data_IF_698981536940
#
_entry.id   IF_698981536940
#
_cell.length_a   1.000
_cell.length_b   1.000
_cell.length_c   1.000
_cell.angle_alpha   90.00
_cell.angle_beta   90.00
_cell.angle_gamma   90.00
#
_symmetry.space_group_name_H-M   'P 1'
#
loop_
_entity.id
_entity.type
_entity.pdbx_description
1 polymer ?
#
# COMPACT_ATOMS: atom_id res chain seq x y z
N UNK A 1 -6.19 29.30 3.87
CA UNK A 1 -5.12 28.10 3.30
C UNK A 1 -3.81 28.70 3.91
N UNK A 2 -2.98 29.39 3.92
CA UNK A 2 -2.02 29.92 4.51
C UNK A 2 -2.13 29.24 6.08
N UNK A 3 -2.75 29.75 6.71
CA UNK A 3 -2.78 29.21 8.68
C UNK A 3 -2.56 27.45 8.27
N UNK A 4 -3.59 26.58 7.42
CA UNK A 4 -3.28 25.41 7.64
C UNK A 4 -2.31 24.45 7.31
N UNK A 5 -0.92 25.45 6.32
CA UNK A 5 0.07 25.12 5.78
C UNK A 5 1.15 25.76 7.03
N UNK A 6 1.04 26.58 8.09
CA UNK A 6 1.28 26.96 9.52
C UNK A 6 1.65 26.03 10.72
N UNK A 7 0.10 25.40 10.85
CA UNK A 7 -0.23 24.29 11.44
C UNK A 7 0.58 23.23 11.08
N UNK A 8 0.42 22.25 9.54
CA UNK A 8 1.13 21.67 8.79
C UNK A 8 3.32 21.41 9.41
N UNK A 9 3.55 22.77 9.44
CA UNK A 9 4.61 23.27 9.36
C UNK A 9 5.40 22.98 10.90
N UNK A 10 4.09 22.89 11.87
CA UNK A 10 4.95 23.02 13.58
C UNK A 10 5.25 21.71 14.12
N UNK A 11 4.86 20.30 13.24
CA UNK A 11 5.96 19.10 13.52
C UNK A 11 7.17 18.53 12.54
N UNK A 12 7.82 19.53 11.93
CA UNK A 12 8.51 19.10 11.04
C UNK A 12 9.91 19.69 12.18
N UNK A 13 11.27 18.92 11.93
CA UNK A 13 12.47 19.47 12.66
C UNK A 13 12.73 20.69 11.49
N UNK A 14 13.16 21.30 11.96
CA UNK A 14 13.78 22.86 11.22
C UNK A 14 14.70 22.35 9.91
N UNK A 15 14.95 21.20 9.52
CA UNK A 15 15.84 21.49 8.98
C UNK A 15 15.88 20.34 7.52
N UNK A 16 14.27 19.67 7.38
CA UNK A 16 14.07 18.84 6.24
C UNK A 16 13.61 19.51 4.67
N UNK A 17 14.74 20.18 4.09
CA UNK A 17 14.94 20.68 3.23
C UNK A 17 14.45 19.79 2.02
N UNK A 18 13.67 20.14 0.56
CA UNK A 18 13.27 19.36 -0.12
C UNK A 18 14.45 18.50 -0.63
N UNK A 19 15.97 18.71 -0.78
CA UNK A 19 16.18 17.88 -1.43
C UNK A 19 16.35 16.21 -0.02
N UNK A 20 16.38 16.11 1.07
CA UNK A 20 16.31 15.74 2.10
C UNK A 20 14.98 15.05 2.29
N UNK A 21 13.54 15.37 2.33
CA UNK A 21 12.29 14.79 2.03
C UNK A 21 11.98 13.97 0.45
N UNK A 22 12.96 14.30 -0.56
CA UNK A 22 12.89 13.15 -1.65
C UNK A 22 14.17 11.96 -0.91
N UNK A 23 14.81 11.99 -0.59
CA UNK A 23 15.85 10.89 -0.19
C UNK A 23 14.96 10.32 0.73
N UNK A 24 14.39 10.63 1.84
CA UNK A 24 13.14 10.06 2.89
C UNK A 24 12.16 9.34 2.08
N UNK A 25 11.38 9.92 1.15
CA UNK A 25 10.61 9.14 -0.04
C UNK A 25 10.74 8.19 -0.35
N UNK A 26 12.23 8.10 -1.27
CA UNK A 26 12.97 6.91 -1.87
C UNK A 26 13.08 5.96 -0.76
N UNK A 27 13.67 6.02 0.62
CA UNK A 27 13.99 5.18 1.41
C UNK A 27 12.29 4.14 2.10
N UNK A 28 11.60 5.18 2.26
CA UNK A 28 10.13 4.59 2.45
C UNK A 28 10.01 4.04 1.23
N UNK A 29 10.11 4.07 0.13
CA UNK A 29 9.15 2.82 -1.04
C UNK A 29 10.45 1.80 -1.19
N UNK A 30 12.04 1.80 -0.78
CA UNK A 30 12.95 1.14 -0.83
C UNK A 30 12.61 -0.03 0.43
N UNK A 31 12.15 0.30 1.87
CA UNK A 31 11.90 -0.56 2.78
C UNK A 31 10.53 -0.91 2.31
N UNK A 32 9.41 -0.33 1.93
CA UNK A 32 8.17 -0.39 1.16
C UNK A 32 8.48 -2.00 0.15
N UNK A 33 9.32 -2.10 -0.25
CA UNK A 33 9.63 -3.16 -1.55
C UNK A 33 10.33 -4.16 -1.08
N UNK A 34 11.41 -3.95 -0.09
CA UNK A 34 12.21 -5.38 1.30
C UNK A 34 10.56 -6.23 2.08
N UNK A 35 9.87 -5.29 1.99
CA UNK A 35 8.68 -6.01 2.98
C UNK A 35 7.72 -7.12 1.77
N UNK A 36 7.85 -7.07 0.30
CA UNK A 36 7.06 -8.14 -0.74
C UNK A 36 8.06 -8.93 -0.47
N UNK A 37 9.47 -9.00 -0.44
CA UNK A 37 10.67 -9.73 -0.52
C UNK A 37 10.70 -10.62 0.86
N UNK A 38 10.74 -10.09 2.37
CA UNK A 38 10.48 -10.02 3.23
C UNK A 38 9.53 -11.34 3.36
N UNK A 39 8.08 -10.58 3.17
CA UNK A 39 6.95 -11.65 3.29
C UNK A 39 6.64 -12.90 1.99
N UNK A 40 7.53 -13.00 1.39
CA UNK A 40 7.70 -14.26 0.64
C UNK A 40 8.16 -15.25 0.99
N UNK A 41 9.23 -14.79 2.03
CA UNK A 41 10.07 -15.63 2.77
C UNK A 41 9.46 -16.43 4.17
N UNK A 42 9.17 -15.19 4.55
CA UNK A 42 8.01 -15.91 5.64
C UNK A 42 6.95 -16.48 5.84
N UNK A 43 6.07 -16.33 5.00
CA UNK A 43 4.72 -16.67 4.76
C UNK A 43 5.07 -18.17 4.05
N UNK A 44 6.31 -18.72 3.61
CA UNK A 44 6.39 -20.12 3.69
C UNK A 44 6.54 -20.91 4.94
N UNK A 45 6.70 -20.00 6.39
CA UNK A 45 6.88 -20.34 7.52
C UNK A 45 5.53 -20.36 8.92
N UNK A 46 5.07 -18.93 8.39
CA UNK A 46 4.12 -18.32 9.20
C UNK A 46 2.63 -18.10 8.71
N UNK A 47 1.77 -18.11 8.87
CA UNK A 47 0.36 -17.67 8.43
C UNK A 47 0.32 -16.19 7.73
N UNK A 48 -0.38 -15.88 6.77
CA UNK A 48 -0.30 -14.73 6.15
C UNK A 48 -1.26 -13.80 7.09
N UNK A 49 -2.02 -14.29 7.94
CA UNK A 49 -2.87 -13.14 8.91
C UNK A 49 -2.10 -13.24 10.19
N UNK A 50 -1.04 -14.28 10.46
CA UNK A 50 -0.36 -14.12 11.63
C UNK A 50 0.48 -12.81 11.30
N UNK A 51 1.04 -12.77 10.00
CA UNK A 51 2.23 -12.01 9.71
C UNK A 51 1.93 -10.40 9.25
N UNK A 52 0.22 -10.11 9.04
CA UNK A 52 -0.21 -9.19 8.85
C UNK A 52 -0.78 -8.79 10.51
N UNK A 53 -1.25 -9.69 11.35
CA UNK A 53 -1.42 -9.31 12.74
C UNK A 53 -0.22 -8.27 13.34
N UNK A 54 1.34 -9.45 13.66
CA UNK A 54 2.36 -8.99 14.02
C UNK A 54 2.95 -8.07 13.64
N UNK A 55 2.74 -7.38 12.59
CA UNK A 55 3.13 -5.86 11.65
C UNK A 55 2.68 -5.32 12.51
N UNK A 56 1.26 -5.38 11.61
CA UNK A 56 0.42 -3.71 12.66
C UNK A 56 0.59 -3.61 14.19
N UNK A 57 0.54 -4.69 14.59
CA UNK A 57 0.53 -4.69 16.25
C UNK A 57 1.81 -4.30 16.67
N UNK A 58 3.25 -4.85 16.08
CA UNK A 58 4.21 -4.41 16.66
C UNK A 58 4.28 -2.52 16.19
N UNK A 59 4.07 -2.38 15.11
CA UNK A 59 4.20 -0.62 13.95
C UNK A 59 3.29 0.02 15.47
N UNK A 60 2.10 -0.32 15.74
CA UNK A 60 1.32 0.18 16.54
C UNK A 60 2.20 0.50 18.12
N UNK A 61 2.96 -0.47 18.35
CA UNK A 61 3.59 -0.06 19.63
C UNK A 61 4.57 0.49 19.70
N UNK A 62 5.19 0.82 18.77
CA UNK A 62 6.41 1.40 18.05
C UNK A 62 6.06 3.18 17.99
N UNK A 63 5.05 3.36 17.31
CA UNK A 63 4.50 4.64 17.07
C UNK A 63 3.72 4.85 17.93
N UNK A 64 2.71 4.52 18.97
CA UNK A 64 2.13 5.00 19.97
C UNK A 64 2.72 6.10 20.59
N UNK A 65 4.15 5.92 21.18
CA UNK A 65 4.78 6.77 22.08
C UNK A 65 4.56 8.13 21.35
N UNK A 66 5.21 8.37 19.90
CA UNK A 66 5.18 9.15 19.42
C UNK A 66 4.07 9.85 19.10
N UNK A 67 2.77 9.82 19.23
CA UNK A 67 1.81 10.84 19.57
C UNK A 67 1.04 10.68 20.70
N UNK A 68 1.72 10.50 21.84
CA UNK A 68 1.09 10.91 22.96
C UNK A 68 0.37 12.60 23.46
N UNK A 69 1.14 13.59 22.83
CA UNK A 69 0.69 14.74 22.89
C UNK A 69 -1.03 14.95 21.78
N UNK A 70 -1.23 13.62 21.17
CA UNK A 70 -2.65 13.70 20.52
C UNK A 70 -3.83 12.78 20.78
N UNK A 71 -3.00 12.04 22.20
CA UNK A 71 -3.98 11.13 22.52
C UNK A 71 -5.63 11.54 22.83
N UNK A 72 -5.86 12.57 23.82
CA UNK A 72 -6.82 12.67 23.95
C UNK A 72 -7.98 13.63 22.57
N UNK A 73 -7.44 13.78 21.44
CA UNK A 73 -8.06 13.74 20.41
C UNK A 73 -7.85 12.80 19.72
N UNK A 74 -7.19 11.84 19.58
CA UNK A 74 -7.01 10.49 19.01
C UNK A 74 -8.09 9.57 19.81
N UNK A 75 -8.40 9.53 21.05
CA UNK A 75 -9.66 8.70 21.54
C UNK A 75 -11.01 9.53 21.73
N UNK A 76 -10.96 10.74 21.12
CA UNK A 76 -12.11 11.24 20.97
C UNK A 76 -12.71 10.53 19.27
N UNK A 77 -12.12 11.03 18.68
CA UNK A 77 -12.43 10.20 17.32
C UNK A 77 -12.52 8.90 17.33
N UNK A 78 -11.65 7.94 18.24
CA UNK A 78 -11.93 6.50 18.15
C UNK A 78 -13.18 6.70 18.74
N UNK A 79 -13.92 7.19 19.70
CA UNK A 79 -15.15 6.45 20.16
C UNK A 79 -16.51 7.19 19.16
N UNK A 80 -16.13 8.53 18.33
CA UNK A 80 -16.93 9.01 17.34
C UNK A 80 -17.25 8.33 16.10
N UNK A 81 -16.24 8.03 15.79
CA UNK A 81 -16.05 6.89 14.87
C UNK A 81 -15.73 5.74 14.21
N UNK A 82 -15.66 5.16 15.81
CA UNK A 82 -15.35 3.81 15.74
C UNK A 82 -15.40 2.48 14.21
N UNK A 83 -16.44 2.38 13.58
CA UNK A 83 -16.94 1.51 12.73
C UNK A 83 -16.49 2.11 11.60
N UNK A 84 -16.15 3.40 10.86
CA UNK A 84 -15.43 4.12 10.21
C UNK A 84 -14.27 3.68 10.19
N UNK A 85 -13.59 4.03 11.18
CA UNK A 85 -12.23 3.59 11.46
C UNK A 85 -11.49 2.19 11.45
N UNK A 86 -12.78 1.27 11.50
CA UNK A 86 -12.71 -0.36 11.44
C UNK A 86 -12.57 -0.87 10.03
N UNK A 87 -13.63 -0.19 9.22
CA UNK A 87 -13.68 0.03 7.64
C UNK A 87 -11.90 0.36 6.92
N UNK A 88 -11.67 1.61 7.08
CA UNK A 88 -10.69 2.13 6.57
C UNK A 88 -9.57 1.74 6.92
N UNK A 89 -9.54 1.43 8.35
CA UNK A 89 -8.30 0.45 8.45
C UNK A 89 -8.21 -0.74 8.39
N UNK A 90 -9.24 -1.79 8.63
CA UNK A 90 -9.47 -2.73 7.86
C UNK A 90 -9.03 -2.99 6.75
N UNK A 91 -9.26 -2.08 5.49
CA UNK A 91 -8.96 -2.14 4.33
C UNK A 91 -7.60 -2.08 3.75
N UNK A 92 -7.23 -0.70 4.45
CA UNK A 92 -5.86 -0.52 4.25
C UNK A 92 -4.58 -1.60 4.82
N UNK A 93 -5.07 -1.82 6.48
CA UNK A 93 -3.83 -2.09 6.59
C UNK A 93 -4.02 -3.83 7.32
N UNK A 94 -5.17 -3.73 6.97
CA UNK A 94 -5.52 -5.52 7.60
C UNK A 94 -5.34 -6.33 6.20
N UNK A 95 -6.99 -6.21 5.56
CA UNK A 95 -7.10 -6.87 4.11
C UNK A 95 -6.57 -6.70 3.10
N UNK A 96 -6.02 -5.68 2.41
CA UNK A 96 -5.53 -5.36 1.80
C UNK A 96 -3.48 -6.23 2.13
N UNK A 97 -2.96 -6.25 3.18
CA UNK A 97 -1.36 -6.80 2.91
C UNK A 97 -1.70 -8.02 3.09
N UNK A 98 -3.05 -8.45 4.05
CA UNK A 98 -3.46 -10.23 3.74
C UNK A 98 -3.22 -10.61 2.89
N UNK A 99 -4.00 -10.01 1.89
CA UNK A 99 -4.34 -10.50 0.14
C UNK A 99 -3.46 -10.68 -0.11
N UNK A 100 -2.40 -9.26 -0.48
CA UNK A 100 -0.63 -9.68 -0.91
C UNK A 100 0.08 -10.86 0.01
N UNK A 101 -0.10 -11.09 0.72
CA UNK A 101 0.67 -12.18 1.90
C UNK A 101 0.02 -13.41 1.18
N UNK A 102 -0.74 -13.57 1.02
CA UNK A 102 -1.67 -15.03 0.66
C UNK A 102 -1.51 -14.81 -1.09
N UNK A 103 -1.57 -13.93 -1.80
CA UNK A 103 -1.06 -14.13 -3.25
C UNK A 103 0.46 -14.38 -3.49
N UNK A 104 1.54 -13.81 -2.64
CA UNK A 104 3.18 -14.43 -2.68
C UNK A 104 3.25 -15.92 -2.38
N UNK A 105 2.28 -16.39 -1.72
CA UNK A 105 2.26 -17.72 -1.98
C UNK A 105 1.92 -18.35 -3.35
N UNK A 106 1.79 -18.21 -4.41
CA UNK A 106 1.05 -18.35 -5.62
C UNK A 106 1.73 -17.61 -6.37
N UNK A 107 1.68 -16.61 -6.22
CA UNK A 107 3.05 -15.56 -7.22
C UNK A 107 3.76 -15.07 -7.57
N UNK A 108 4.98 -14.59 -8.16
CA UNK A 108 5.71 -13.71 -8.04
C UNK A 108 6.07 -12.78 -7.25
N UNK A 109 6.80 -12.39 -6.13
CA UNK A 109 6.99 -10.85 -5.76
C UNK A 109 6.99 -9.91 -6.78
N UNK A 110 7.81 -9.96 -8.33
CA UNK A 110 7.55 -8.96 -9.22
C UNK A 110 6.23 -8.49 -9.60
N UNK A 111 5.35 -10.15 -10.14
CA UNK A 111 3.86 -9.89 -10.54
C UNK A 111 3.46 -9.11 -9.53
N UNK A 112 3.45 -9.44 -8.62
CA UNK A 112 2.60 -8.91 -7.27
C UNK A 112 2.89 -7.02 -7.20
N UNK A 113 4.02 -6.87 -7.52
CA UNK A 113 4.43 -5.17 -7.26
C UNK A 113 3.85 -4.48 -8.52
N UNK A 114 4.26 -5.26 -9.59
CA UNK A 114 3.67 -4.95 -11.15
C UNK A 114 1.96 -4.32 -10.98
N UNK A 115 1.18 -5.58 -10.25
CA UNK A 115 -0.19 -5.50 -10.08
C UNK A 115 -0.44 -4.48 -9.14
N UNK A 116 0.12 -4.14 -8.32
CA UNK A 116 -0.19 -3.05 -6.95
C UNK A 116 0.95 -1.43 -7.78
N UNK A 117 1.43 -1.26 -8.97
CA UNK A 117 1.12 -0.27 -9.64
C UNK A 117 0.10 0.35 -9.82
N UNK A 118 -0.91 -0.93 -10.52
CA UNK A 118 -2.34 -0.32 -11.00
C UNK A 118 -3.10 0.52 -9.60
N UNK A 119 -2.82 0.53 -8.23
CA UNK A 119 -3.49 1.33 -7.32
C UNK A 119 -3.61 2.97 -7.86
N UNK A 120 -3.05 4.09 -8.12
CA UNK A 120 -3.44 4.79 -8.48
C UNK A 120 -4.67 4.76 -10.08
N UNK A 121 -4.85 3.81 -10.43
CA UNK A 121 -5.98 4.12 -11.58
C UNK A 121 -7.06 3.46 -10.89
N UNK A 122 -7.18 2.38 -10.59
CA UNK A 122 -7.95 1.89 -9.50
C UNK A 122 -8.58 3.05 -8.67
N UNK A 123 -7.64 3.62 -7.93
CA UNK A 123 -8.42 4.67 -6.64
C UNK A 123 -8.95 5.34 -7.57
N UNK A 124 -8.33 6.41 -8.75
CA UNK A 124 -9.04 7.35 -9.71
C UNK A 124 -10.36 6.90 -10.47
N UNK A 125 -10.83 5.77 -10.31
CA UNK A 125 -12.11 4.72 -11.31
C UNK A 125 -12.87 4.85 -9.91
N UNK A 126 -12.41 4.20 -8.61
CA UNK A 126 -13.74 4.46 -7.54
C UNK A 126 -13.81 5.87 -6.91
N UNK A 127 -13.02 6.48 -6.85
CA UNK A 127 -13.46 8.01 -6.61
C UNK A 127 -14.26 8.89 -7.62
N UNK A 128 -14.18 8.77 -9.12
CA UNK A 128 -15.16 8.84 -10.03
C UNK A 128 -16.65 8.22 -9.39
N UNK A 129 -16.59 7.01 -9.18
CA UNK A 129 -17.80 6.01 -8.46
C UNK A 129 -18.15 6.63 -7.02
N UNK A 130 -17.67 6.94 -6.39
CA UNK A 130 -17.93 6.85 -5.00
C UNK A 130 -17.64 8.38 -4.42
N UNK A 131 -16.58 9.18 -5.01
CA UNK A 131 -17.30 10.79 -4.74
C UNK A 131 -17.79 11.60 -5.98
N UNK A 132 -17.92 11.37 -7.04
CA UNK A 132 -18.56 11.89 -8.38
C UNK A 132 -17.34 12.66 -8.85
N UNK A 133 -16.30 12.30 -9.14
CA UNK A 133 -14.93 13.53 -8.83
C UNK A 133 -14.92 12.61 -10.60
N UNK A 134 -14.67 14.33 -11.41
CA UNK A 134 -14.64 14.18 -12.78
C UNK A 134 -13.78 13.51 -13.66
N UNK A 135 -13.48 12.44 -13.97
CA UNK A 135 -12.69 11.94 -14.62
C UNK A 135 -12.58 12.37 -16.09
N UNK A 136 -11.07 12.86 -16.73
CA UNK A 136 -11.07 13.52 -18.09
C UNK A 136 -10.60 11.98 -19.29
N UNK A 137 -11.30 12.67 -20.44
CA UNK A 137 -10.77 11.35 -21.54
C UNK A 137 -9.48 10.90 -22.02
N UNK A 138 -8.88 11.58 -21.39
CA UNK A 138 -7.28 11.23 -21.65
C UNK A 138 -6.72 10.25 -20.30
N UNK A 139 -7.67 10.25 -18.78
CA UNK A 139 -7.28 9.56 -17.86
C UNK A 139 -8.11 8.14 -18.24
N UNK A 140 -9.37 8.16 -18.71
CA UNK A 140 -10.16 7.08 -19.20
C UNK A 140 -9.24 6.00 -20.35
N UNK A 141 -8.72 6.88 -21.25
CA UNK A 141 -7.88 5.95 -22.22
C UNK A 141 -6.41 5.39 -21.10
N UNK A 142 -5.95 6.36 -20.54
CA UNK A 142 -4.85 5.69 -19.55
C UNK A 142 -4.99 4.67 -18.66
N UNK A 143 -6.46 4.40 -18.20
CA UNK A 143 -7.17 3.37 -17.78
C UNK A 143 -6.97 2.62 -18.45
N UNK A 144 -7.48 2.29 -19.65
CA UNK A 144 -7.33 1.01 -20.50
C UNK A 144 -6.49 0.67 -20.68
N UNK A 145 -5.22 1.64 -21.58
CA UNK A 145 -3.98 1.20 -21.39
C UNK A 145 -2.98 0.59 -20.23
N UNK A 146 -3.28 1.08 -19.25
CA UNK A 146 -2.82 0.21 -17.62
C UNK A 146 -3.24 -1.02 -17.64
N UNK A 147 -4.76 -1.19 -17.66
CA UNK A 147 -5.58 -2.40 -17.64
C UNK A 147 -4.90 -3.60 -18.63
N UNK A 148 -4.92 -2.97 -20.02
CA UNK A 148 -3.80 -3.98 -20.87
C UNK A 148 -2.70 -4.71 -20.24
N UNK A 149 -2.10 -3.29 -19.80
CA UNK A 149 -0.84 -3.75 -19.17
C UNK A 149 -0.92 -4.79 -18.08
N UNK A 150 -1.81 -4.46 -17.41
CA UNK A 150 -2.27 -5.59 -15.81
C UNK A 150 -2.77 -7.04 -16.79
N UNK A 151 -3.43 -7.13 -17.77
CA UNK A 151 -3.83 -7.80 -18.61
C UNK A 151 -2.59 -9.20 -18.77
N UNK A 152 -1.81 -8.35 -19.53
CA UNK A 152 -0.33 -9.27 -20.05
C UNK A 152 0.20 -9.96 -19.05
N UNK A 153 0.34 -8.95 -17.88
CA UNK A 153 1.39 -9.59 -16.61
C UNK A 153 0.25 -10.47 -16.08
N UNK A 154 -1.05 -10.74 -15.65
CA UNK A 154 -1.83 -11.77 -15.18
C UNK A 154 -2.09 -12.87 -16.27
N UNK A 155 -2.08 -12.73 -17.47
CA UNK A 155 -1.74 -13.58 -18.31
C UNK A 155 -0.79 -14.35 -18.71
N UNK A 156 0.55 -14.00 -18.09
CA UNK A 156 1.75 -13.95 -18.67
C UNK A 156 2.48 -13.88 -20.14
N UNK A 157 1.34 -12.92 -20.97
CA UNK A 157 1.50 -12.71 -21.82
C UNK A 157 0.61 -13.48 -23.04
N UNK A 158 0.39 -14.78 -22.67
CA UNK A 158 -0.86 -15.34 -23.27
C UNK A 158 -2.34 -14.93 -22.68
N UNK A 159 -3.37 -13.71 -23.89
CA UNK A 159 -4.09 -13.32 -23.37
C UNK A 159 -5.28 -14.62 -23.64
N UNK A 160 -4.66 -15.79 -24.10
CA UNK A 160 -5.72 -16.94 -24.30
C UNK A 160 -6.34 -17.77 -23.10
N UNK A 161 -5.00 -17.27 -22.01
CA UNK A 161 -5.50 -17.86 -20.46
C UNK A 161 -7.09 -16.82 -19.83
N UNK A 162 -7.05 -15.51 -20.49
CA UNK A 162 -7.97 -14.65 -19.96
C UNK A 162 -9.61 -15.71 -20.50
N UNK A 163 -9.37 -16.45 -21.69
CA UNK A 163 -10.54 -16.44 -22.22
C UNK A 163 -10.77 -18.40 -21.63
N UNK A 164 -9.99 -18.89 -21.29
CA UNK A 164 -10.30 -20.08 -20.25
C UNK A 164 -10.52 -19.94 -19.35
N UNK A 165 -9.76 -18.90 -18.77
CA UNK A 165 -10.26 -18.66 -17.10
C UNK A 165 -9.14 -19.61 -15.89
N UNK A 166 -8.21 -19.45 -17.33
CA UNK A 166 -6.65 -20.16 -16.17
C UNK A 166 -5.77 -19.01 -15.93
N UNK A 167 -6.41 -18.66 -14.90
CA UNK A 167 -5.39 -17.39 -14.14
C UNK A 167 -5.29 -17.65 -12.94
N UNK A 168 -4.36 -17.11 -12.64
CA UNK A 168 -3.00 -17.34 -11.65
C UNK A 168 -3.89 -16.46 -9.84
N UNK A 169 -4.41 -17.73 -9.07
CA UNK A 169 -5.39 -17.51 -8.52
C UNK A 169 -4.30 -16.37 -7.03
N UNK A 170 -2.96 -16.28 -6.83
CA UNK A 170 -2.23 -15.45 -6.10
C UNK A 170 -1.98 -14.02 -7.17
N UNK A 171 -2.33 -13.88 -8.09
CA UNK A 171 -2.43 -12.61 -8.75
C UNK A 171 -3.68 -11.98 -8.47
N UNK A 172 -4.86 -13.10 -8.46
CA UNK A 172 -6.48 -12.51 -8.42
C UNK A 172 -6.13 -11.91 -6.61
N UNK A 173 -5.45 -12.77 -6.10
CA UNK A 173 -5.60 -12.13 -4.49
C UNK A 173 -4.69 -10.56 -4.61
N UNK A 174 -3.42 -10.65 -5.23
CA UNK A 174 -3.13 -9.22 -5.29
C UNK A 174 -4.20 -7.99 -5.97
N UNK A 175 -4.91 -8.52 -7.24
CA UNK A 175 -6.01 -7.41 -7.69
C UNK A 175 -6.93 -7.38 -6.63
N UNK A 176 -7.37 -8.23 -6.08
CA UNK A 176 -8.14 -7.87 -4.82
C UNK A 176 -7.77 -6.71 -3.62
N UNK A 177 -6.64 -7.37 -3.06
CA UNK A 177 -5.64 -6.11 -2.63
C UNK A 177 -5.68 -4.61 -2.42
N UNK A 178 -5.36 -4.80 -4.10
CA UNK A 178 -5.24 -3.23 -4.81
C UNK A 178 -6.93 -2.76 -4.79
N UNK A 179 -7.55 -3.56 -5.27
CA UNK A 179 -8.98 -2.91 -4.67
C UNK A 179 -9.02 -2.32 -3.50
N UNK A 180 -9.17 -3.30 -2.19
CA UNK A 180 -9.08 -3.15 -0.97
C UNK A 180 -8.39 -1.98 -0.55
N UNK A 181 -7.12 -1.63 -1.20
CA UNK A 181 -6.26 -0.30 -0.49
C UNK A 181 -6.51 0.63 -1.73
N UNK A 182 -7.41 0.48 -2.54
CA UNK A 182 -7.94 1.63 -3.46
C UNK A 182 -9.31 2.52 -2.45
N UNK A 183 -10.42 1.55 -2.00
CA UNK A 183 -11.04 1.88 -1.00
C UNK A 183 -10.69 2.27 -0.14
N UNK A 184 -9.83 1.63 0.69
CA UNK A 184 -9.67 2.65 2.00
C UNK A 184 -8.82 3.94 1.88
N UNK A 185 -8.23 4.10 0.41
CA UNK A 185 -7.59 5.64 -0.15
C UNK A 185 -8.78 6.62 -0.41
N UNK A 186 -9.99 6.29 -0.90
CA UNK A 186 -11.14 6.97 -1.14
C UNK A 186 -12.17 7.15 -0.05
N UNK A 187 -12.30 6.01 0.88
CA UNK A 187 -13.21 6.01 2.24
C UNK A 187 -12.37 6.99 2.94
N UNK A 188 -10.54 7.21 3.23
CA UNK A 188 -10.44 8.26 4.10
C UNK A 188 -10.07 9.73 3.68
N UNK A 189 -10.11 9.47 2.29
CA UNK A 189 -10.78 11.11 1.75
C UNK A 189 -12.08 11.67 2.29
N UNK A 190 -13.23 10.77 2.07
CA UNK A 190 -14.40 11.05 1.69
C UNK A 190 -14.89 10.77 3.63
N UNK A 191 -14.14 10.46 4.01
CA UNK A 191 -14.22 10.74 5.92
C UNK A 191 -13.64 11.85 6.53
N UNK A 192 -12.74 12.83 5.96
CA UNK A 192 -12.39 13.76 6.04
C UNK A 192 -12.38 14.11 7.81
N UNK A 193 -11.17 12.98 8.06
CA UNK A 193 -10.99 13.93 9.69
C UNK A 193 -10.04 14.47 9.97
N UNK A 194 -10.32 14.98 10.93
CA UNK A 194 -9.66 16.16 11.73
C UNK A 194 -8.22 16.02 12.83
N UNK A 195 -7.68 14.89 11.89
CA UNK A 195 -6.11 14.90 12.70
C UNK A 195 -5.19 15.15 11.96
N UNK A 196 -3.69 14.99 12.10
CA UNK A 196 -2.52 15.19 12.09
C UNK A 196 -2.19 13.58 11.50
N UNK A 197 -1.54 13.75 10.31
CA UNK A 197 -1.07 12.00 9.51
C UNK A 197 -0.59 11.25 10.52
N UNK A 198 0.46 11.33 11.45
CA UNK A 198 0.62 10.01 11.63
C UNK A 198 -0.17 9.87 13.32
N UNK A 199 -0.95 10.45 14.25
CA UNK A 199 -2.21 10.21 14.92
C UNK A 199 -2.93 9.47 14.09
N UNK A 200 -3.95 10.11 13.16
CA UNK A 200 -4.64 9.64 12.46
C UNK A 200 -4.33 7.83 11.86
N UNK A 201 -2.99 7.62 11.70
CA UNK A 201 -2.27 6.80 10.81
C UNK A 201 -2.35 5.37 12.49
N UNK A 202 -1.92 5.71 13.21
CA UNK A 202 -1.59 4.99 14.64
C UNK A 202 -3.39 4.72 14.93
N UNK A 203 -3.96 5.23 14.93
CA UNK A 203 -5.52 4.80 15.05
C UNK A 203 -5.92 4.27 13.83
N UNK A 204 -5.72 3.87 12.64
CA UNK A 204 -6.01 3.25 11.51
C UNK A 204 -5.11 1.89 11.64
N UNK A 205 -4.19 1.88 12.12
CA UNK A 205 -3.33 0.55 12.28
C UNK A 205 -3.87 0.11 13.77
N UNK A 206 -4.13 0.54 14.73
CA UNK A 206 -4.73 0.26 15.66
C UNK A 206 -6.74 -0.44 15.56
N UNK A 207 -7.29 0.03 14.83
CA UNK A 207 -8.58 -0.29 13.82
C UNK A 207 -7.96 -1.39 13.17
N UNK A 208 -7.10 -1.44 12.34
CA UNK A 208 -6.64 -2.89 11.47
C UNK A 208 -5.92 -3.68 12.75
N UNK A 209 -5.61 -3.86 13.68
CA UNK A 209 -5.63 -4.75 14.83
C UNK A 209 -6.62 -5.35 15.24
N UNK A 210 -8.10 -5.07 15.49
CA UNK A 210 -9.01 -5.28 15.72
C UNK A 210 -9.37 -5.93 14.84
N UNK A 211 -10.11 -5.74 13.40
CA UNK A 211 -9.76 -6.11 12.62
C UNK A 211 -8.96 -7.74 12.13
N UNK A 212 -7.69 -7.86 12.15
CA UNK A 212 -7.52 -8.50 12.23
C UNK A 212 -7.53 -9.70 13.34
N UNK A 213 -7.55 -9.66 14.08
CA UNK A 213 -7.37 -10.52 15.54
C UNK A 213 -8.72 -12.36 14.99
N UNK A 214 -10.04 -11.55 14.62
CA UNK A 214 -10.57 -13.02 14.17
C UNK A 214 -9.35 -13.75 13.25
N UNK A 215 -9.21 -13.35 12.49
CA UNK A 215 -8.35 -13.74 11.19
C UNK A 215 -7.09 -15.02 11.76
N UNK A 216 -6.58 -14.00 13.03
CA UNK A 216 -5.29 -14.76 12.95
C UNK A 216 -5.92 -15.26 14.17
N UNK A 217 -6.56 -15.48 15.11
CA UNK A 217 -7.26 -16.38 16.02
C UNK A 217 -7.64 -17.73 15.09
N UNK A 218 -8.00 -17.19 13.97
CA UNK A 218 -8.92 -18.70 13.13
C UNK A 218 -7.58 -19.18 12.56
N UNK A 219 -6.45 -18.53 11.94
CA UNK A 219 -5.25 -19.71 11.71
C UNK A 219 -4.59 -20.11 12.67
N UNK A 220 -4.70 -19.32 13.70
CA UNK A 220 -3.94 -20.30 15.25
C UNK A 220 -4.77 -21.55 15.13
N UNK A 221 -5.68 -21.65 14.90
CA UNK A 221 -6.66 -23.15 15.29
C UNK A 221 -6.41 -24.37 14.02
N UNK A 222 -5.97 -23.57 12.95
CA UNK A 222 -6.09 -24.34 11.54
C UNK A 222 -4.95 -24.77 11.15
N UNK A 223 -3.72 -23.60 11.00
CA UNK A 223 -2.33 -23.71 10.63
C UNK A 223 -1.34 -23.91 11.59
N UNK A 224 -0.35 -24.96 10.99
CA UNK A 224 0.57 -25.48 12.40
C UNK A 224 1.76 -25.14 11.95
N UNK A 225 1.53 -23.51 10.95
CA UNK A 225 3.46 -23.31 10.75
C UNK A 225 3.15 -21.99 11.59
N UNK A 226 3.52 -22.70 12.37
CA UNK A 226 3.82 -21.76 14.09
C UNK A 226 5.62 -21.27 14.16
N UNK A 227 6.10 -22.05 13.94
CA UNK A 227 7.97 -21.97 14.38
C UNK A 227 8.43 -21.33 13.40
N UNK A 228 8.67 -19.91 13.55
CA UNK A 228 9.69 -19.45 12.66
C UNK A 228 11.11 -20.08 13.13
N UNK A 229 11.27 -20.15 12.36
CA UNK A 229 12.79 -20.32 12.01
C UNK A 229 13.62 -19.22 12.37
N UNK A 230 15.08 -18.88 11.89
CA UNK A 230 16.02 -17.66 12.30
C UNK A 230 16.09 -16.49 10.96
N UNK A 231 15.60 -17.29 10.05
CA UNK A 231 15.77 -16.76 8.61
C UNK A 231 13.84 -15.71 8.90
N UNK A 232 13.03 -16.45 8.97
CA UNK A 232 11.68 -16.23 9.28
C UNK A 232 11.27 -15.22 10.48
N UNK A 233 11.99 -15.46 11.70
CA UNK A 233 12.21 -14.11 12.62
C UNK A 233 12.99 -13.26 12.11
N UNK A 234 13.95 -12.53 11.26
CA UNK A 234 14.32 -11.90 10.87
C UNK A 234 13.50 -11.34 10.00
N UNK A 235 12.69 -12.03 8.82
CA UNK A 235 11.85 -11.12 7.74
C UNK A 235 10.88 -10.63 8.73
N UNK A 236 10.04 -11.62 9.61
CA UNK A 236 9.18 -10.68 10.79
C UNK A 236 9.60 -9.28 11.47
N UNK A 237 10.70 -9.35 12.07
CA UNK A 237 11.17 -8.52 12.21
C UNK A 237 11.73 -7.07 11.35
N UNK A 238 11.88 -7.49 10.22
CA UNK A 238 12.03 -7.10 9.19
C UNK A 238 10.72 -5.37 8.92
N UNK A 239 9.44 -6.48 8.02
CA UNK A 239 8.02 -6.59 7.66
C UNK A 239 7.40 -6.10 8.62
N UNK A 240 8.10 -5.77 10.38
CA UNK A 240 7.13 -5.18 11.68
C UNK A 240 7.91 -3.65 11.52
N UNK A 241 8.82 -3.53 11.72
CA UNK A 241 9.77 -2.50 12.39
C UNK A 241 10.68 -1.53 11.31
N UNK A 242 11.57 -1.90 10.15
CA UNK A 242 11.71 -1.30 9.15
C UNK A 242 10.93 -1.24 8.27
N UNK A 243 9.90 -2.05 7.49
CA UNK A 243 9.46 -2.40 6.37
C UNK A 243 8.07 -1.59 6.96
N UNK A 244 7.41 -1.75 8.34
CA UNK A 244 6.13 -1.12 8.82
C UNK A 244 6.26 0.04 9.76
N UNK A 245 6.82 -0.21 10.55
CA UNK A 245 6.82 1.32 11.90
C UNK A 245 7.08 2.56 10.58
N UNK A 246 8.77 2.23 11.04
CA UNK A 246 9.77 3.20 10.50
C UNK A 246 9.19 3.37 8.59
N UNK A 247 8.91 2.47 7.99
CA UNK A 247 8.30 2.35 6.69
C UNK A 247 7.03 3.83 6.82
N UNK A 248 6.55 3.84 7.46
CA UNK A 248 5.35 4.34 7.45
C UNK A 248 5.39 6.05 8.38
N UNK A 249 6.60 6.11 9.46
CA UNK A 249 6.33 7.03 9.94
C UNK A 249 7.72 8.19 8.72
N UNK A 250 8.66 7.66 7.88
CA UNK A 250 9.05 8.18 6.43
C UNK A 250 8.11 9.18 5.50
N UNK A 251 7.51 8.11 5.33
CA UNK A 251 6.06 8.63 4.35
C UNK A 251 5.09 9.68 5.27
N UNK A 252 4.90 9.36 6.27
CA UNK A 252 4.12 10.57 6.91
C UNK A 252 5.09 11.78 6.80
N UNK A 253 6.28 11.63 7.04
CA UNK A 253 7.40 12.79 6.94
C UNK A 253 7.66 13.70 5.53
N UNK A 254 7.75 12.48 4.58
CA UNK A 254 7.53 12.96 3.33
C UNK A 254 6.40 13.37 2.76
N UNK A 255 5.30 13.24 3.12
CA UNK A 255 4.04 13.64 2.80
C UNK A 255 3.59 15.30 3.12
N UNK A 256 4.12 15.60 4.35
CA UNK A 256 4.25 16.65 5.17
C UNK A 256 5.27 17.48 4.44
N UNK A 257 6.37 16.62 3.74
CA UNK A 257 7.68 18.09 3.41
C UNK A 257 6.99 18.48 2.09
N UNK A 258 6.24 16.98 1.21
CA UNK A 258 6.79 17.17 -0.33
C UNK A 258 4.85 17.09 -0.96
N UNK A 259 3.94 17.26 -0.14
CA UNK A 259 2.83 17.19 -0.54
C UNK A 259 2.05 15.63 -0.86
N UNK A 260 0.80 15.48 -0.39
CA UNK A 260 0.28 14.07 -1.40
C UNK A 260 0.88 13.66 -2.39
N UNK A 261 0.62 14.67 -3.41
CA UNK A 261 0.80 14.26 -4.87
C UNK A 261 1.80 14.07 -5.45
N UNK A 262 3.27 14.74 -4.63
CA UNK A 262 5.04 14.75 -5.55
C UNK A 262 5.13 13.19 -4.45
N UNK A 263 5.01 13.03 -2.83
CA UNK A 263 5.06 11.95 -2.35
C UNK A 263 4.53 10.47 -3.15
N UNK A 264 3.40 10.98 -3.71
CA UNK A 264 2.71 9.53 -4.26
C UNK A 264 3.60 9.26 -5.51
N UNK A 265 4.27 9.94 -6.35
CA UNK A 265 5.29 9.66 -7.60
C UNK A 265 6.07 8.77 -7.60
N UNK A 266 6.67 8.97 -6.18
CA UNK A 266 7.72 7.91 -5.08
C UNK A 266 6.66 6.66 -5.32
N UNK A 267 5.78 6.06 -5.19
CA UNK A 267 5.17 4.94 -5.47
C UNK A 267 5.65 3.90 -6.46
N UNK A 268 5.82 4.60 -7.08
CA UNK A 268 6.27 3.84 -8.86
C UNK A 268 7.78 3.21 -8.69
N UNK A 269 8.70 3.90 -7.76
CA UNK A 269 10.10 3.22 -7.64
C UNK A 269 10.05 1.97 -6.56
N UNK A 270 8.56 1.82 -5.62
CA UNK A 270 8.72 0.61 -5.44
C UNK A 270 9.07 -0.65 -6.26
N UNK A 271 7.87 -0.51 -7.38
CA UNK A 271 8.12 -1.74 -8.30
C UNK A 271 9.44 -1.75 -8.90
N UNK A 272 10.08 -0.82 -8.93
CA UNK A 272 11.29 -1.03 -9.58
C UNK A 272 12.12 -1.61 -8.67
N UNK A 273 12.42 -1.09 -7.67
CA UNK A 273 12.60 -2.05 -6.26
C UNK A 273 12.29 -3.30 -5.64
N UNK A 274 11.36 -3.50 -6.01
CA UNK A 274 10.30 -5.32 -6.27
C UNK A 274 11.56 -6.17 -6.83
N UNK A 275 11.22 -5.69 -8.02
CA UNK A 275 12.08 -6.17 -8.96
C UNK A 275 13.29 -6.26 -9.19
N UNK A 276 14.04 -5.32 -8.56
CA UNK A 276 15.40 -5.48 -8.52
C UNK A 276 15.86 -6.47 -6.73
N UNK A 277 15.05 -5.99 -5.91
CA UNK A 277 15.08 -7.03 -4.58
C UNK A 277 14.64 -8.50 -4.94
N UNK A 278 13.59 -8.61 -5.75
CA UNK A 278 13.40 -9.95 -6.22
C UNK A 278 14.13 -10.95 -7.05
N UNK A 279 14.95 -10.00 -7.74
CA UNK A 279 15.88 -10.91 -8.89
C UNK A 279 17.45 -11.78 -7.48
N UNK A 280 17.66 -10.29 -7.08
CA UNK A 280 19.05 -10.82 -5.72
C UNK A 280 18.50 -11.62 -4.45
N UNK A 281 17.39 -11.24 -3.99
CA UNK A 281 17.00 -12.34 -2.94
C UNK A 281 16.24 -13.16 -3.11
N UNK A 282 15.53 -13.32 -4.25
CA UNK A 282 14.32 -14.82 -4.35
C UNK A 282 14.84 -15.83 -5.64
N UNK A 283 16.02 -14.56 -6.53
CA UNK A 283 16.32 -15.39 -8.34
C UNK A 283 15.02 -15.32 -8.95
N UNK A 284 13.91 -14.20 -9.05
CA UNK A 284 13.05 -14.11 -9.87
C UNK A 284 13.77 -13.86 -10.89
N UNK A 285 13.46 -13.91 -12.37
CA UNK A 285 13.84 -13.34 -13.53
C UNK A 285 12.89 -12.40 -14.29
N UNK A 286 13.60 -11.16 -14.71
CA UNK A 286 12.58 -10.31 -15.46
C UNK A 286 12.12 -11.31 -16.63
N UNK A 287 10.88 -11.83 -17.04
CA UNK A 287 10.38 -12.28 -18.58
C UNK A 287 10.38 -10.94 -19.67
N UNK A 288 10.18 -11.35 -20.65
CA UNK A 288 9.15 -10.05 -21.74
C UNK A 288 8.02 -9.51 -21.19
N UNK A 289 6.88 -10.61 -21.03
CA UNK A 289 5.67 -9.95 -20.44
C UNK A 289 5.63 -8.85 -19.10
N UNK A 290 7.03 -9.20 -18.53
CA UNK A 290 7.05 -8.42 -17.33
C UNK A 290 7.33 -6.99 -17.77
N UNK A 291 8.61 -7.19 -18.82
CA UNK A 291 9.23 -5.69 -19.22
C UNK A 291 7.73 -4.70 -20.11
N UNK A 292 6.86 -5.55 -21.54
CA UNK A 292 5.96 -4.94 -22.05
C UNK A 292 4.80 -4.83 -21.42
N UNK A 293 4.31 -5.47 -19.99
CA UNK A 293 3.11 -5.11 -19.34
C UNK A 293 3.46 -3.84 -18.36
N UNK A 294 4.70 -3.63 -17.47
CA UNK A 294 5.01 -2.42 -17.00
C UNK A 294 5.36 -1.50 -17.98
N UNK A 295 5.50 -1.53 -18.94
CA UNK A 295 5.69 -0.10 -20.19
C UNK A 295 4.22 -0.07 -20.23
N UNK A 296 3.25 -0.89 -20.64
CA UNK A 296 1.86 -0.26 -20.53
C UNK A 296 0.68 0.13 -19.21
N UNK A 297 1.50 -0.33 -18.13
CA UNK A 297 0.99 0.40 -16.66
C UNK A 297 1.93 1.70 -16.60
N UNK A 298 2.72 1.46 -16.97
CA UNK A 298 3.32 3.00 -16.68
C UNK A 298 2.68 3.90 -17.63
N UNK A 299 2.67 3.69 -19.05
CA UNK A 299 1.96 4.75 -20.03
C UNK A 299 0.99 5.03 -19.16
N UNK A 300 0.08 3.85 -18.66
CA UNK A 300 -1.80 4.31 -18.69
C UNK A 300 -1.47 5.23 -17.00
N UNK A 301 -0.61 4.67 -16.56
CA UNK A 301 -0.59 5.58 -15.47
C UNK A 301 -0.11 7.03 -15.34
N UNK A 302 0.64 7.39 -16.23
CA UNK A 302 1.32 8.47 -16.61
C UNK A 302 0.31 9.40 -17.08
N UNK A 303 -0.65 8.86 -18.36
CA UNK A 303 -1.68 9.47 -18.80
C UNK A 303 -2.42 9.96 -17.69
N UNK A 304 -2.89 9.20 -16.36
CA UNK A 304 -4.01 9.30 -15.64
C UNK A 304 -3.68 10.77 -14.70
N UNK A 305 -2.26 10.93 -14.02
CA UNK A 305 -1.37 11.17 -13.24
C UNK A 305 -1.13 12.85 -14.11
N UNK A 306 -0.80 13.04 -14.85
CA UNK A 306 -0.52 14.22 -15.31
C UNK A 306 -1.40 15.03 -16.29
N UNK A 307 -2.34 14.36 -16.83
CA UNK A 307 -3.55 14.96 -17.80
C UNK A 307 -4.82 15.02 -17.23
N UNK A 308 -4.99 15.95 -15.91
CA UNK A 308 -5.95 16.19 -15.31
C UNK A 308 -6.64 17.06 -16.33
N UNK A 309 -8.10 17.18 -15.81
CA UNK A 309 -9.08 17.53 -16.73
C UNK A 309 -8.77 19.52 -16.40
N UNK A 310 -8.68 19.91 -17.70
CA UNK A 310 -8.85 21.42 -17.69
C UNK A 310 -9.41 21.83 -16.73
N UNK A 311 -9.35 22.70 -15.92
CA UNK A 311 -10.58 23.67 -15.15
C UNK A 311 -11.70 24.32 -16.20
N UNK A 312 -12.74 23.96 -16.52
CA UNK A 312 -13.34 24.37 -17.14
C UNK A 312 -14.07 25.41 -16.23
N UNK A 313 -13.55 27.05 -16.31
CA UNK A 313 -14.24 27.92 -15.79
C UNK A 313 -15.43 27.65 -16.43
N UNK A 314 -16.34 27.57 -15.32
CA UNK A 314 -17.73 28.11 -15.25
C UNK A 314 -18.03 29.21 -14.31
#
# INVERSE_FOLDING_TARGET
MQAAQKEASAGLPASVNTKSATGLAILCWLLAAGVYIAAKVVTAEMPPWALCFWRVFIAVLILLPLIRRHYPATIGLARQRWLSLLIIGGLGFSISPALIYIGLNYTSAINAGLIIALMPVITMMLARFILNEPVSTWQFVGSIVAFVGMAIIVTRGDLRALIRLDLNTGEIFVVCAAIAFALYTVFLRRAKYQLPGLPLLVLLLGAAVVVTIPFYVWELLHDDRTALNAKGLWALIYVAGPGGALMYYLFNLSVQALGASRAGVFLYFQTVFIAVLAYFFLGERLQTYHLVGAFFIMVGVLLVMFLKPGRTHS
#
